data_IF_550121675165
#
_entry.id   IF_550121675165
#
_cell.length_a   1.000
_cell.length_b   1.000
_cell.length_c   1.000
_cell.angle_alpha   90.00
_cell.angle_beta   90.00
_cell.angle_gamma   90.00
#
_symmetry.space_group_name_H-M   'P 1'
#
loop_
_entity.id
_entity.type
_entity.pdbx_description
1 polymer ?
#
# COMPACT_ATOMS: atom_id res chain seq x y z
N UNK A 1 4.33 12.72 -33.26
CA UNK A 1 5.23 13.52 -32.29
C UNK A 1 4.84 13.44 -31.27
N UNK A 2 5.37 13.37 -29.79
CA UNK A 2 5.11 12.56 -28.57
C UNK A 2 5.08 14.14 -27.72
N UNK A 3 4.06 14.14 -27.36
CA UNK A 3 4.02 15.22 -26.43
C UNK A 3 4.32 14.65 -24.83
N UNK A 4 5.92 15.76 -24.69
CA UNK A 4 6.53 15.44 -23.56
C UNK A 4 5.62 15.94 -22.48
N UNK A 5 5.33 15.37 -21.57
CA UNK A 5 4.59 15.54 -20.48
C UNK A 5 5.68 16.19 -19.54
N UNK A 6 5.16 17.46 -19.07
CA UNK A 6 5.98 18.30 -18.45
C UNK A 6 5.32 17.85 -17.19
N UNK A 7 6.38 17.37 -16.39
CA UNK A 7 6.29 16.82 -15.14
C UNK A 7 6.15 17.91 -14.18
N UNK A 8 4.95 18.53 -13.55
CA UNK A 8 4.25 19.34 -12.46
C UNK A 8 5.66 18.83 -11.11
N UNK A 9 6.31 19.47 -11.05
CA UNK A 9 7.05 19.55 -9.87
C UNK A 9 6.34 20.16 -8.82
N UNK A 10 5.57 19.56 -7.56
CA UNK A 10 5.06 19.56 -6.55
C UNK A 10 5.84 20.35 -5.52
N UNK A 11 6.05 21.11 -4.50
CA UNK A 11 7.04 21.49 -3.50
C UNK A 11 6.17 20.86 -1.87
N UNK A 12 7.36 20.28 -1.55
CA UNK A 12 7.04 20.12 0.10
C UNK A 12 7.31 21.35 1.13
N UNK A 13 6.60 21.66 1.82
CA UNK A 13 6.99 22.93 2.97
C UNK A 13 5.90 21.78 4.42
N UNK A 14 7.10 21.78 4.84
CA UNK A 14 6.87 21.33 6.17
C UNK A 14 7.93 22.33 7.32
N UNK A 15 6.89 22.21 8.77
CA UNK A 15 7.37 23.23 9.91
C UNK A 15 8.13 21.86 10.76
N UNK A 16 9.53 22.51 11.20
CA UNK A 16 10.00 21.70 12.29
C UNK A 16 9.91 22.70 13.62
N UNK A 17 10.74 22.13 14.75
CA UNK A 17 11.64 22.79 15.57
C UNK A 17 12.71 22.80 15.30
N UNK A 18 13.57 23.77 16.08
CA UNK A 18 14.73 24.05 16.24
C UNK A 18 15.90 23.35 16.06
N UNK A 19 15.31 22.30 17.36
CA UNK A 19 16.09 20.83 17.77
C UNK A 19 15.79 20.10 16.71
N UNK A 20 15.01 19.64 16.15
CA UNK A 20 14.70 18.77 14.69
C UNK A 20 15.34 19.51 13.84
N UNK A 21 15.95 20.97 13.28
CA UNK A 21 16.52 21.47 12.29
C UNK A 21 17.79 21.00 12.47
N UNK A 22 18.56 21.75 13.69
CA UNK A 22 19.69 21.26 13.91
C UNK A 22 20.53 19.48 13.71
N UNK A 23 19.72 19.14 14.32
CA UNK A 23 19.72 17.36 14.44
C UNK A 23 19.95 16.87 12.45
N UNK A 24 18.85 17.50 11.85
CA UNK A 24 18.98 17.57 10.45
C UNK A 24 19.81 17.96 9.68
N UNK A 25 20.12 19.44 9.98
CA UNK A 25 21.61 20.07 9.22
C UNK A 25 22.93 19.06 9.77
N UNK A 26 23.41 19.20 10.93
CA UNK A 26 24.23 18.38 11.50
C UNK A 26 23.98 16.48 10.55
N UNK A 27 23.07 15.77 10.65
CA UNK A 27 23.03 14.66 9.52
C UNK A 27 23.44 15.12 7.95
N UNK A 28 22.92 16.26 7.72
CA UNK A 28 23.69 16.30 6.46
C UNK A 28 24.45 16.96 6.45
N UNK A 29 25.19 17.56 6.81
CA UNK A 29 26.52 18.17 7.20
C UNK A 29 27.46 17.09 7.07
N UNK A 30 27.75 15.22 7.74
CA UNK A 30 28.26 13.94 7.72
C UNK A 30 27.74 13.98 6.44
N UNK A 31 27.16 13.90 5.44
CA UNK A 31 26.77 13.46 4.78
C UNK A 31 27.33 13.92 3.29
N UNK A 32 27.98 15.63 3.32
CA UNK A 32 28.21 16.70 2.92
C UNK A 32 27.05 16.84 1.70
N UNK A 33 25.81 17.10 1.81
CA UNK A 33 24.64 17.36 1.57
C UNK A 33 24.04 19.05 1.79
N UNK A 34 23.41 19.40 1.03
CA UNK A 34 22.05 20.57 1.63
C UNK A 34 21.21 20.04 2.39
N UNK A 35 20.68 20.72 3.63
CA UNK A 35 19.61 20.69 4.00
C UNK A 35 18.31 19.72 3.08
N UNK A 36 17.98 20.41 2.43
CA UNK A 36 17.02 20.22 1.45
C UNK A 36 17.41 19.23 0.99
N UNK A 37 18.69 18.68 0.33
CA UNK A 37 18.75 17.44 -0.38
C UNK A 37 18.75 16.27 0.60
N UNK A 38 19.19 16.23 1.92
CA UNK A 38 18.98 15.45 2.89
C UNK A 38 17.57 15.20 2.85
N UNK A 39 16.61 16.29 3.49
CA UNK A 39 15.27 16.03 3.42
C UNK A 39 14.97 15.07 2.05
N UNK A 40 14.90 15.33 1.49
CA UNK A 40 14.03 14.72 -0.19
C UNK A 40 14.55 13.66 -0.03
N UNK A 41 16.00 12.61 0.02
CA UNK A 41 16.77 11.84 -0.40
C UNK A 41 15.97 10.85 0.97
N UNK A 42 15.80 11.29 2.32
CA UNK A 42 15.53 10.54 3.37
C UNK A 42 14.09 9.95 3.27
N UNK A 43 13.41 11.43 2.89
CA UNK A 43 11.67 10.94 2.89
C UNK A 43 11.39 10.11 1.74
N UNK A 44 12.41 9.88 0.18
CA UNK A 44 12.30 9.00 -0.39
C UNK A 44 12.30 7.72 0.21
N UNK A 45 13.62 7.33 0.82
CA UNK A 45 14.15 6.06 1.10
C UNK A 45 12.93 5.95 1.94
N UNK A 46 12.31 6.98 3.43
CA UNK A 46 11.58 5.89 3.66
C UNK A 46 10.39 5.63 2.67
N UNK A 47 9.62 6.39 2.28
CA UNK A 47 8.53 6.10 1.28
C UNK A 47 8.47 4.46 0.69
N UNK A 48 9.92 4.36 0.15
CA UNK A 48 9.95 3.56 -0.52
C UNK A 48 9.83 2.24 0.36
N UNK A 49 10.65 2.18 1.59
CA UNK A 49 10.79 1.40 2.55
C UNK A 49 9.05 0.91 2.89
N UNK A 50 8.31 2.25 3.44
CA UNK A 50 7.36 1.67 3.75
C UNK A 50 6.32 0.96 2.24
N UNK A 51 6.37 1.90 1.48
CA UNK A 51 5.86 0.73 0.35
C UNK A 51 5.99 -0.50 0.09
N UNK A 52 7.53 -0.54 0.17
CA UNK A 52 8.06 -2.62 -0.07
C UNK A 52 7.58 -3.01 1.21
N UNK A 53 7.44 -2.97 2.52
CA UNK A 53 6.70 -3.08 3.36
C UNK A 53 5.25 -3.59 3.63
N UNK A 54 4.49 -2.91 2.88
CA UNK A 54 3.07 -2.86 2.58
C UNK A 54 2.92 -4.24 1.51
N UNK A 55 3.89 -4.46 0.37
CA UNK A 55 4.21 -5.55 -0.62
C UNK A 55 4.64 -6.52 0.01
N UNK A 56 6.10 -6.94 0.82
CA UNK A 56 6.19 -7.92 1.10
C UNK A 56 5.46 -8.86 1.93
N UNK A 57 5.15 -10.22 1.63
CA UNK A 57 5.02 -10.89 2.49
C UNK A 57 6.18 -11.71 2.99
N UNK A 58 6.64 -11.18 4.28
CA UNK A 58 7.74 -12.59 5.20
C UNK A 58 7.32 -13.75 5.80
N UNK A 59 7.38 -14.83 5.14
CA UNK A 59 7.69 -15.83 5.38
C UNK A 59 8.63 -16.50 6.28
N UNK A 60 8.64 -17.12 7.40
CA UNK A 60 9.55 -18.29 7.91
C UNK A 60 10.06 -19.16 6.81
N UNK A 61 10.96 -20.08 7.42
CA UNK A 61 11.02 -21.02 6.68
C UNK A 61 10.35 -22.03 6.51
N UNK A 62 9.45 -22.37 7.96
CA UNK A 62 8.64 -23.26 7.52
C UNK A 62 7.26 -22.93 6.85
N UNK A 63 6.86 -21.60 6.90
CA UNK A 63 5.65 -21.19 6.06
C UNK A 63 5.93 -20.79 4.56
N UNK A 64 7.26 -20.60 4.32
CA UNK A 64 7.67 -20.66 2.87
C UNK A 64 7.73 -22.33 2.58
N UNK A 65 8.13 -22.89 3.19
CA UNK A 65 7.78 -24.65 2.51
C UNK A 65 6.59 -24.63 2.37
N UNK A 66 5.68 -24.66 3.35
CA UNK A 66 4.14 -24.83 3.59
C UNK A 66 3.52 -23.94 2.27
N UNK A 67 3.75 -22.84 2.50
CA UNK A 67 3.39 -22.21 0.75
C UNK A 67 3.61 -22.96 -0.14
N UNK A 68 4.98 -22.91 -0.18
CA UNK A 68 5.14 -23.87 -1.99
C UNK A 68 4.70 -25.15 -1.85
N UNK A 69 4.53 -25.72 -1.04
CA UNK A 69 3.56 -27.12 -0.93
C UNK A 69 2.52 -26.65 -1.07
N UNK A 70 1.42 -26.06 -1.23
CA UNK A 70 0.50 -25.44 -1.51
C UNK A 70 0.11 -24.91 -2.81
N UNK A 71 1.32 -24.70 -3.33
CA UNK A 71 1.33 -24.28 -5.21
C UNK A 71 1.52 -25.47 -5.47
N UNK A 72 2.30 -26.08 -5.39
CA UNK A 72 2.67 -27.50 -5.98
C UNK A 72 1.78 -28.34 -5.99
N UNK A 73 1.18 -29.08 -4.97
CA UNK A 73 -0.54 -29.50 -4.64
C UNK A 73 -1.67 -28.38 -4.05
N UNK A 74 -2.34 -28.02 -5.43
CA UNK A 74 -3.19 -27.03 -5.07
C UNK A 74 -4.98 -28.08 -4.75
N UNK A 75 -5.13 -27.25 -3.28
CA UNK A 75 -6.53 -28.20 -2.57
C UNK A 75 -7.45 -27.70 -2.99
N UNK A 76 -8.28 -28.86 -3.33
CA UNK A 76 -9.73 -28.34 -3.89
C UNK A 76 -10.43 -27.23 -3.01
N UNK A 77 -11.01 -26.39 -4.10
CA UNK A 77 -12.14 -25.59 -3.36
C UNK A 77 -12.59 -26.03 -2.40
N UNK A 78 -13.01 -25.81 -1.07
CA UNK A 78 -14.17 -26.37 -0.32
C UNK A 78 -15.70 -25.64 -0.01
N UNK A 79 -16.18 -26.21 0.39
CA UNK A 79 -18.00 -25.87 0.23
C UNK A 79 -18.05 -24.32 0.44
N UNK A 80 -17.30 -23.81 1.58
CA UNK A 80 -17.58 -22.22 1.94
C UNK A 80 -17.07 -21.70 0.70
N UNK A 81 -16.07 -21.83 0.14
CA UNK A 81 -15.61 -21.19 -0.63
C UNK A 81 -16.54 -21.22 -2.60
N UNK A 82 -17.07 -22.46 -2.79
CA UNK A 82 -17.79 -22.52 -3.54
C UNK A 82 -19.58 -21.45 -3.42
N UNK A 83 -19.97 -21.87 -2.40
CA UNK A 83 -21.05 -21.11 -2.08
C UNK A 83 -20.50 -19.36 -1.72
N UNK A 84 -19.71 -19.10 -1.35
CA UNK A 84 -18.98 -17.64 -1.44
C UNK A 84 -19.20 -17.26 -2.74
N UNK A 85 -18.11 -17.95 -3.96
CA UNK A 85 -18.57 -17.59 -5.19
C UNK A 85 -20.01 -17.84 -6.08
N UNK A 86 -20.90 -18.73 -5.59
CA UNK A 86 -22.46 -18.60 -5.99
C UNK A 86 -22.49 -17.35 -5.37
N UNK A 87 -22.98 -17.12 -4.04
CA UNK A 87 -23.45 -15.29 -3.89
C UNK A 87 -22.38 -14.55 -4.55
N UNK A 88 -21.34 -14.68 -5.11
CA UNK A 88 -20.40 -13.61 -5.68
C UNK A 88 -21.04 -12.93 -7.30
N UNK A 89 -21.12 -14.54 -7.70
CA UNK A 89 -22.03 -14.32 -9.06
C UNK A 89 -23.51 -13.65 -9.28
N UNK A 90 -24.43 -14.48 -8.11
CA UNK A 90 -25.47 -13.71 -8.28
C UNK A 90 -25.77 -12.53 -7.78
N UNK A 91 -24.56 -11.87 -7.10
CA UNK A 91 -24.84 -10.59 -6.86
C UNK A 91 -24.54 -9.33 -8.05
N UNK A 92 -23.38 -10.16 -8.80
CA UNK A 92 -22.67 -9.91 -10.08
C UNK A 92 -23.82 -9.11 -11.07
N UNK A 93 -24.24 -10.82 -10.98
CA UNK A 93 -25.58 -10.52 -12.39
C UNK A 93 -26.81 -9.48 -11.62
N UNK A 94 -26.56 -8.78 -10.44
CA UNK A 94 -27.78 -7.91 -10.21
C UNK A 94 -27.39 -6.86 -10.41
N UNK A 95 -26.24 -6.48 -10.58
CA UNK A 95 -25.34 -4.76 -11.02
C UNK A 95 -25.97 -4.74 -12.78
N UNK A 96 -26.94 -5.12 -13.42
CA UNK A 96 -27.85 -4.62 -14.47
C UNK A 96 -28.96 -4.07 -13.50
N UNK A 97 -29.37 -4.15 -12.43
CA UNK A 97 -30.88 -3.70 -11.69
C UNK A 97 -30.52 -2.44 -10.70
N UNK A 98 -31.77 -1.57 -11.09
CA UNK A 98 -31.47 -0.62 -10.21
C UNK A 98 -30.74 -0.81 -8.55
N UNK A 99 -30.22 -0.34 -8.47
CA UNK A 99 -29.82 -0.34 -6.54
C UNK A 99 -30.91 -0.02 -5.63
N UNK A 100 -31.52 -0.65 -5.43
CA UNK A 100 -32.57 -0.51 -4.71
C UNK A 100 -31.81 -0.81 -3.30
N UNK A 101 -31.45 0.38 -2.34
CA UNK A 101 -31.11 0.45 -0.94
C UNK A 101 -31.91 0.66 -0.18
N UNK A 102 -32.42 0.23 0.86
CA UNK A 102 -33.12 0.17 1.96
C UNK A 102 -32.38 0.43 3.72
N UNK A 103 -32.29 1.63 4.11
CA UNK A 103 -31.91 1.34 5.18
C UNK A 103 -32.28 0.25 6.15
N UNK A 104 -31.41 0.11 7.00
CA UNK A 104 -32.04 -0.71 8.00
C UNK A 104 -32.62 -0.16 9.34
N UNK A 105 -33.22 -0.69 9.72
CA UNK A 105 -33.91 -0.18 11.10
C UNK A 105 -33.08 0.20 12.16
N UNK A 106 -32.99 0.96 12.49
CA UNK A 106 -32.73 1.27 13.80
C UNK A 106 -32.91 0.83 15.54
N UNK A 107 -32.14 -0.52 15.91
CA UNK A 107 -33.02 -0.79 16.76
C UNK A 107 -33.26 0.33 18.21
N UNK A 108 -34.16 0.68 18.49
CA UNK A 108 -35.00 1.70 19.67
C UNK A 108 -34.57 0.78 20.77
#
# INVERSE_FOLDING_TARGET
>A
MATSSHSERGRITARVSGAVQETLEAAAGILGSTLNQFIVQSALREAERVIEQERIIRLSEQEADAFLSALDNPLPPNDALVAALENYTARRNDQTGTFDWAPRPKHV
#
